data_IF_669932043464
#
_entry.id   IF_669932043464
#
_cell.length_a   1.000
_cell.length_b   1.000
_cell.length_c   1.000
_cell.angle_alpha   90.00
_cell.angle_beta   90.00
_cell.angle_gamma   90.00
#
_symmetry.space_group_name_H-M   'P 1'
#
loop_
_entity.id
_entity.type
_entity.pdbx_description
1 polymer ?
#
# COMPACT_ATOMS: atom_id res chain seq x y z
N UNK A 1 0.20 0.81 -22.10
CA UNK A 1 1.15 -0.20 -21.07
C UNK A 1 0.56 0.06 -19.67
N UNK A 2 0.15 -1.30 -18.66
CA UNK A 2 -0.17 -1.48 -17.81
C UNK A 2 1.00 -0.53 -17.08
N UNK A 3 0.67 -0.62 -15.65
CA UNK A 3 1.93 -0.36 -14.50
C UNK A 3 2.73 -1.30 -14.52
N UNK A 4 2.17 -2.75 -14.58
CA UNK A 4 2.56 -4.11 -14.16
C UNK A 4 3.99 -4.30 -15.97
N UNK A 5 3.51 -3.83 -16.53
CA UNK A 5 4.48 -3.84 -18.13
C UNK A 5 5.37 -2.53 -18.07
N UNK A 6 5.47 -1.49 -16.98
CA UNK A 6 6.14 -0.87 -17.08
C UNK A 6 7.19 -1.08 -15.44
N UNK A 7 6.38 -1.63 -15.03
CA UNK A 7 7.65 -2.33 -13.56
C UNK A 7 8.67 -3.87 -14.64
N UNK A 8 7.78 -4.47 -14.89
CA UNK A 8 9.27 -5.65 -15.61
C UNK A 8 10.22 -4.80 -16.60
N UNK A 9 10.22 -3.55 -16.67
CA UNK A 9 11.26 -2.74 -17.00
C UNK A 9 12.12 -2.03 -16.53
N UNK A 10 11.94 -2.77 -15.21
CA UNK A 10 12.45 -1.78 -13.87
C UNK A 10 14.23 -1.25 -14.54
N UNK A 11 15.31 -2.16 -15.24
CA UNK A 11 16.44 -1.49 -15.81
C UNK A 11 15.99 -0.26 -17.07
N UNK A 12 14.88 -0.33 -17.61
CA UNK A 12 15.10 1.42 -18.81
C UNK A 12 14.56 2.14 -17.81
N UNK A 13 14.62 3.07 -18.67
CA UNK A 13 13.58 4.42 -18.22
C UNK A 13 12.23 4.58 -18.10
N UNK A 14 11.71 3.26 -18.82
CA UNK A 14 9.91 3.01 -18.65
C UNK A 14 9.62 2.21 -17.22
N UNK A 15 10.78 1.73 -16.17
CA UNK A 15 10.41 1.08 -15.28
C UNK A 15 9.64 2.40 -14.05
N UNK A 16 10.92 3.41 -14.48
CA UNK A 16 10.81 4.48 -13.22
C UNK A 16 9.37 5.10 -13.48
N UNK A 17 8.23 5.34 -14.25
CA UNK A 17 7.44 6.09 -13.64
C UNK A 17 6.17 5.09 -13.34
N UNK A 18 6.17 4.25 -13.62
CA UNK A 18 5.35 2.88 -12.63
C UNK A 18 5.29 3.48 -10.97
N UNK A 19 6.77 3.94 -10.31
CA UNK A 19 6.50 4.40 -9.25
C UNK A 19 6.02 5.19 -9.14
N UNK A 20 6.51 6.63 -9.31
CA UNK A 20 6.13 7.95 -9.44
C UNK A 20 3.88 7.60 -9.56
N UNK A 21 3.67 7.00 -10.51
CA UNK A 21 2.23 6.74 -10.64
C UNK A 21 1.62 6.12 -9.20
N UNK A 22 2.09 5.57 -8.94
CA UNK A 22 1.86 4.83 -8.03
C UNK A 22 1.66 5.02 -6.57
N UNK A 23 2.80 5.84 -6.45
CA UNK A 23 2.64 6.90 -5.06
C UNK A 23 1.94 8.27 -5.03
N UNK A 24 1.61 8.43 -6.25
CA UNK A 24 0.81 9.62 -7.07
C UNK A 24 -1.09 8.95 -6.89
N UNK A 25 -1.17 8.08 -6.60
CA UNK A 25 -2.64 7.01 -6.55
C UNK A 25 -2.61 7.16 -4.85
N UNK A 26 -1.65 6.55 -4.09
CA UNK A 26 -2.14 6.57 -2.77
C UNK A 26 -2.14 7.91 -1.82
N UNK A 27 -1.23 8.74 -2.30
CA UNK A 27 -1.79 9.84 -2.06
C UNK A 27 -2.78 10.82 -2.57
N UNK A 28 -3.80 10.48 -3.07
CA UNK A 28 -5.00 10.88 -3.67
C UNK A 28 -6.08 9.62 -2.62
N UNK A 29 -6.36 8.74 -2.69
CA UNK A 29 -6.35 7.81 -1.90
C UNK A 29 -6.18 7.65 -0.42
N UNK A 30 -4.97 7.96 0.11
CA UNK A 30 -4.96 8.80 1.40
C UNK A 30 -6.20 10.21 1.51
N UNK A 31 -5.86 11.06 0.91
CA UNK A 31 -6.68 12.60 1.20
C UNK A 31 -8.65 11.76 1.32
N UNK A 32 -8.74 11.26 0.09
CA UNK A 32 -10.28 10.30 0.29
C UNK A 32 -10.75 9.68 1.68
N UNK A 33 -9.63 8.39 2.23
CA UNK A 33 -9.72 7.78 3.14
C UNK A 33 -9.99 8.68 4.78
N UNK A 34 -8.64 9.71 4.66
CA UNK A 34 -9.10 10.59 5.60
C UNK A 34 -10.22 11.18 6.16
N UNK A 35 -10.57 12.02 4.82
CA UNK A 35 -11.63 12.89 4.96
C UNK A 35 -12.77 12.19 5.20
N UNK A 36 -13.12 10.76 4.47
CA UNK A 36 -14.51 9.93 4.91
C UNK A 36 -14.17 9.44 6.69
N UNK A 37 -13.27 9.40 6.98
CA UNK A 37 -13.12 8.35 7.98
C UNK A 37 -13.12 9.85 9.41
N UNK A 38 -12.65 11.03 9.04
CA UNK A 38 -13.29 12.53 9.76
C UNK A 38 -14.51 12.38 9.51
N UNK A 39 -15.06 12.55 8.02
CA UNK A 39 -16.42 12.70 8.50
C UNK A 39 -18.07 11.74 8.98
N UNK A 40 -16.93 10.58 9.52
CA UNK A 40 -17.72 9.57 10.44
C UNK A 40 -17.47 10.11 11.73
N UNK A 41 -16.61 10.97 11.99
CA UNK A 41 -16.56 11.25 13.26
C UNK A 41 -15.10 10.95 13.95
N UNK A 42 -14.33 9.95 13.03
CA UNK A 42 -13.59 9.08 14.41
C UNK A 42 -11.99 10.04 13.63
N UNK A 43 -11.47 9.86 14.27
CA UNK A 43 -9.43 10.41 13.89
C UNK A 43 -9.36 9.32 13.09
N UNK A 44 -7.91 9.56 12.14
CA UNK A 44 -7.27 9.20 11.24
C UNK A 44 -6.27 9.49 10.95
N UNK A 45 -4.65 9.29 11.23
CA UNK A 45 -3.42 9.51 10.57
C UNK A 45 -2.87 8.49 9.70
N UNK A 46 -2.66 9.23 8.44
CA UNK A 46 -1.93 7.96 7.56
C UNK A 46 -0.48 7.75 8.31
N UNK A 47 0.06 6.17 7.91
CA UNK A 47 1.37 6.20 8.57
C UNK A 47 2.51 6.17 7.92
N UNK A 48 2.83 6.54 6.59
CA UNK A 48 3.74 6.37 5.58
C UNK A 48 5.03 6.62 6.31
N UNK A 49 5.20 7.49 7.03
CA UNK A 49 6.38 8.43 7.20
C UNK A 49 6.53 7.27 8.83
N UNK A 50 5.69 6.93 9.68
CA UNK A 50 5.71 6.47 11.33
C UNK A 50 6.80 5.02 11.02
N UNK A 51 6.46 4.31 10.40
CA UNK A 51 6.61 2.93 10.16
C UNK A 51 6.98 1.86 9.04
N UNK A 52 7.62 0.96 9.10
CA UNK A 52 7.76 0.43 7.96
C UNK A 52 6.32 -0.91 7.12
N UNK A 53 5.74 -0.05 6.34
CA UNK A 53 4.59 -0.43 6.04
C UNK A 53 4.00 -2.51 5.60
N UNK A 54 5.37 -2.50 5.29
CA UNK A 54 5.39 -4.49 4.75
C UNK A 54 4.50 -5.05 6.24
N UNK A 55 5.16 -4.78 7.74
CA UNK A 55 4.69 -5.58 8.43
C UNK A 55 2.90 -5.54 8.80
N UNK A 56 2.53 -4.32 8.40
CA UNK A 56 0.73 -4.79 8.03
C UNK A 56 0.22 -5.02 7.09
N UNK A 57 0.78 -5.78 6.22
CA UNK A 57 0.31 -6.47 4.99
C UNK A 57 0.44 -7.81 5.51
N UNK A 58 1.18 -8.28 6.41
CA UNK A 58 1.24 -9.64 6.84
C UNK A 58 0.35 -9.60 7.79
N UNK A 59 -0.07 -9.18 8.78
CA UNK A 59 -0.86 -8.89 9.92
C UNK A 59 -2.40 -8.52 9.32
N UNK A 60 -2.40 -8.14 8.70
CA UNK A 60 -3.68 -7.77 7.60
C UNK A 60 -4.30 -9.14 7.13
N UNK A 61 -3.42 -9.91 6.42
CA UNK A 61 -3.63 -11.29 5.64
C UNK A 61 -4.00 -11.02 3.81
N UNK A 62 -3.11 -9.32 3.86
CA UNK A 62 -3.36 -9.21 2.18
C UNK A 62 -1.48 -9.62 1.33
N UNK A 63 -1.26 -10.18 2.44
CA UNK A 63 0.37 -10.56 1.58
C UNK A 63 1.09 -11.28 2.31
N UNK A 64 2.18 -12.38 1.97
CA UNK A 64 3.14 -12.91 2.69
C UNK A 64 4.45 -12.62 2.68
N UNK A 65 5.66 -12.56 3.65
CA UNK A 65 6.66 -11.97 3.45
C UNK A 65 7.40 -12.55 2.58
N UNK A 66 8.46 -11.74 1.60
CA UNK A 66 9.04 -13.47 0.32
C UNK A 66 10.59 -12.69 0.82
N UNK A 67 11.87 -13.68 -0.23
CA UNK A 67 13.05 -13.55 0.40
C UNK A 67 13.51 -12.78 -0.32
N UNK A 68 12.61 -11.60 -0.78
CA UNK A 68 13.89 -10.58 -1.60
C UNK A 68 13.36 -9.51 -0.11
N UNK A 69 12.90 -9.88 0.63
CA UNK A 69 12.90 -9.29 2.68
C UNK A 69 12.12 -7.92 1.93
N UNK A 70 11.97 -7.15 1.08
CA UNK A 70 11.66 -5.42 1.30
C UNK A 70 10.63 -5.42 0.06
N UNK A 71 9.50 -6.45 -0.17
CA UNK A 71 8.15 -6.68 -0.85
C UNK A 71 7.44 -7.71 0.07
N UNK A 72 6.16 -7.77 -0.01
CA UNK A 72 5.30 -8.68 0.37
C UNK A 72 4.85 -9.46 -1.18
N UNK A 73 4.44 -10.27 -0.88
CA UNK A 73 3.57 -10.87 -2.30
C UNK A 73 2.24 -11.19 -1.69
N UNK A 74 1.14 -10.76 -2.76
CA UNK A 74 0.28 -10.88 -2.29
C UNK A 74 -0.45 -12.18 -3.49
N UNK A 75 -1.38 -13.00 -3.34
CA UNK A 75 -2.50 -14.17 -4.38
C UNK A 75 -2.54 -13.41 -5.90
N UNK A 76 -3.09 -11.79 -5.86
CA UNK A 76 -3.61 -11.13 -7.16
C UNK A 76 -2.44 -10.96 -7.48
N UNK A 77 -1.13 -10.11 -6.83
CA UNK A 77 -0.13 -9.33 -7.70
C UNK A 77 1.08 -9.33 -7.55
N UNK A 78 1.29 -10.85 -7.18
CA UNK A 78 2.53 -11.07 -6.69
C UNK A 78 3.16 -10.42 -5.92
N UNK A 79 4.31 -10.28 -6.15
CA UNK A 79 5.62 -9.47 -5.97
C UNK A 79 5.57 -7.90 -6.65
N UNK A 80 4.52 -7.60 -7.41
CA UNK A 80 4.32 -6.49 -7.82
C UNK A 80 3.48 -5.74 -7.38
N UNK A 81 2.93 -5.96 -5.82
CA UNK A 81 2.36 -4.81 -4.76
C UNK A 81 3.82 -3.28 -4.40
N UNK A 82 3.81 -2.25 -5.20
CA UNK A 82 4.36 -1.54 -4.68
C UNK A 82 3.87 -0.62 -3.50
N UNK A 83 3.47 -0.10 -3.46
CA UNK A 83 2.76 0.74 -2.45
C UNK A 83 1.85 0.37 -1.60
N UNK A 84 2.26 0.46 0.00
CA UNK A 84 0.88 0.06 1.02
C UNK A 84 0.90 1.25 1.65
N UNK A 85 -0.42 1.37 1.97
CA UNK A 85 -1.00 2.45 2.80
C UNK A 85 -2.14 1.73 4.19
N UNK A 86 -1.25 2.54 4.77
CA UNK A 86 -1.59 1.88 6.72
C UNK A 86 -2.30 3.38 6.73
N UNK A 87 -3.14 3.62 7.69
CA UNK A 87 -4.01 4.21 8.50
C UNK A 87 -4.60 3.80 9.74
N UNK A 88 -4.19 4.70 10.49
CA UNK A 88 -4.71 4.41 12.07
C UNK A 88 -5.35 5.59 12.51
N UNK A 89 -6.63 4.73 13.19
CA UNK A 89 -7.78 5.03 13.09
C UNK A 89 -8.49 4.73 14.44
N UNK A 90 -9.06 5.45 15.40
CA UNK A 90 -9.80 4.80 16.53
C UNK A 90 -11.52 4.40 15.93
N UNK A 91 -11.68 4.33 14.85
CA UNK A 91 -12.63 3.40 14.23
C UNK A 91 -12.45 2.26 14.70
N UNK A 92 -14.01 1.52 15.41
CA UNK A 92 -13.74 -0.15 15.43
C UNK A 92 -14.16 -0.79 14.12
N UNK A 93 -13.06 -1.19 14.10
CA UNK A 93 -12.81 -2.33 12.90
C UNK A 93 -12.71 -3.99 13.32
N UNK A 94 -13.60 -4.73 12.89
CA UNK A 94 -12.73 -6.16 12.84
C UNK A 94 -11.70 -6.18 12.07
N UNK A 95 -10.77 -7.28 12.42
CA UNK A 95 -9.57 -7.61 12.37
C UNK A 95 -9.54 -8.67 11.51
N UNK A 96 -8.74 -8.51 10.47
CA UNK A 96 -8.68 -9.47 9.13
C UNK A 96 -7.30 -10.58 9.85
N UNK A 97 -7.45 -11.76 9.48
CA UNK A 97 -6.34 -13.03 9.54
C UNK A 97 -5.28 -12.78 8.88
N UNK A 98 -4.45 -12.46 9.12
CA UNK A 98 -3.00 -13.37 8.68
C UNK A 98 -2.92 -14.21 7.37
#
# INVERSE_FOLDING_TARGET
>A
LSLDELTRRTYSPLGTPAEAISYSRVAIAKNFVEEFIRGLGYHVVYGHALQPALVWDFLSGVAEHSRMGQNAVSPEYGGMMRTHATFYTDLPLAFTNP
#
